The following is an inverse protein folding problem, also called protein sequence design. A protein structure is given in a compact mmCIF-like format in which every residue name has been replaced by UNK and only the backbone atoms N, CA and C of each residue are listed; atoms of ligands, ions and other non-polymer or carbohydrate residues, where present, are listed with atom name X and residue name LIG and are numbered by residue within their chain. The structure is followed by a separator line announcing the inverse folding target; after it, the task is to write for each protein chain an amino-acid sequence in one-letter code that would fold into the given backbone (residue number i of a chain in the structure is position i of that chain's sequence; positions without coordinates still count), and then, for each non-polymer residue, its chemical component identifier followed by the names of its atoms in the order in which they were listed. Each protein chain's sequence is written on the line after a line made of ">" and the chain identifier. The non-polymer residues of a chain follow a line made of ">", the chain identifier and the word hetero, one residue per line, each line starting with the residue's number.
data_IF_446184868530
#
_entry.id   IF_446184868530
#
_cell.length_a   1.000
_cell.length_b   1.000
_cell.length_c   1.000
_cell.angle_alpha   90.00
_cell.angle_beta   90.00
_cell.angle_gamma   90.00
#
_symmetry.space_group_name_H-M   'P 1'
#
loop_
_entity.id
_entity.type
_entity.pdbx_description
1 polymer ?
#
# COMPACT_ATOMS: atom_id res chain seq x y z
N UNK A 1 26.06 -1.01 -5.40
CA UNK A 1 24.92 1.28 -5.06
C UNK A 1 24.47 1.02 -3.45
N UNK A 2 25.18 1.49 -2.54
CA UNK A 2 24.26 1.20 -1.09
C UNK A 2 23.42 2.54 -1.03
N UNK A 3 21.98 2.02 -1.32
CA UNK A 3 21.14 3.17 -1.09
C UNK A 3 20.85 3.43 0.72
N UNK A 4 21.42 4.86 0.50
CA UNK A 4 20.96 5.16 2.04
C UNK A 4 19.65 5.04 2.64
N UNK A 5 20.03 4.69 3.90
CA UNK A 5 18.98 4.03 4.89
C UNK A 5 17.61 5.49 4.65
N UNK A 6 18.06 6.69 4.27
CA UNK A 6 17.42 7.41 4.67
C UNK A 6 16.30 7.86 3.05
N UNK A 7 17.18 6.63 1.97
CA UNK A 7 16.74 7.31 0.75
C UNK A 7 15.61 6.09 0.60
N UNK A 8 16.08 5.06 1.11
CA UNK A 8 14.84 3.50 1.69
C UNK A 8 13.77 3.87 2.30
N UNK A 9 13.82 4.67 2.86
CA UNK A 9 12.92 5.09 3.96
C UNK A 9 11.73 6.25 3.28
N UNK A 10 12.28 7.37 2.55
CA UNK A 10 11.68 8.21 1.23
C UNK A 10 11.07 7.07 0.67
N UNK A 11 11.62 6.11 -0.20
CA UNK A 11 10.94 5.25 -1.31
C UNK A 11 9.28 4.50 -0.50
N UNK A 12 10.09 4.12 0.79
CA UNK A 12 9.06 3.22 1.49
C UNK A 12 8.02 4.26 1.49
N UNK A 13 7.99 5.15 2.05
CA UNK A 13 7.21 6.31 2.60
C UNK A 13 5.99 6.63 1.56
N UNK A 14 7.17 7.15 -0.20
CA UNK A 14 6.41 7.57 -0.98
C UNK A 14 5.41 6.32 -1.48
N UNK A 15 5.82 5.12 -1.49
CA UNK A 15 5.50 3.54 -1.75
C UNK A 15 4.22 3.67 -0.95
N UNK A 16 3.79 3.83 0.22
CA UNK A 16 2.35 3.56 0.68
C UNK A 16 1.53 4.85 0.64
N UNK A 17 2.04 5.68 0.29
CA UNK A 17 1.56 7.39 0.16
C UNK A 17 0.84 6.95 -1.55
N UNK A 18 1.64 6.58 -2.13
CA UNK A 18 0.68 6.29 -3.43
C UNK A 18 -0.05 5.35 -3.45
N UNK A 19 0.32 4.26 -3.27
CA UNK A 19 -0.82 2.69 -2.32
C UNK A 19 -2.27 3.80 -1.78
N UNK A 20 -1.95 4.52 -0.45
CA UNK A 20 -3.09 4.66 0.04
C UNK A 20 -4.15 5.59 -1.04
N UNK A 21 -3.50 6.97 -1.89
CA UNK A 21 -4.48 7.65 -2.16
C UNK A 21 -5.11 6.89 -3.69
N UNK A 22 -4.60 5.93 -4.54
CA UNK A 22 -4.71 5.03 -5.55
C UNK A 22 -5.66 3.99 -4.99
N UNK A 23 -5.72 3.72 -3.51
CA UNK A 23 -7.00 2.82 -2.73
C UNK A 23 -8.40 4.03 -2.83
N UNK A 24 -7.77 4.93 -2.56
CA UNK A 24 -8.99 5.55 -2.03
C UNK A 24 -10.11 6.33 -3.32
N UNK A 25 -8.72 6.38 -4.47
CA UNK A 25 -9.29 7.21 -5.64
C UNK A 25 -9.78 5.65 -6.70
N UNK A 26 -9.57 4.45 -6.37
CA UNK A 26 -10.16 3.44 -6.53
C UNK A 26 -11.64 3.21 -5.99
N UNK A 27 -11.51 3.27 -4.59
CA UNK A 27 -13.03 3.26 -4.32
C UNK A 27 -14.18 4.05 -5.04
N UNK A 28 -13.35 5.27 -4.55
CA UNK A 28 -14.35 6.52 -4.67
C UNK A 28 -14.89 5.96 -6.35
N UNK A 29 -14.33 5.91 -7.42
CA UNK A 29 -14.51 5.53 -8.89
C UNK A 29 -15.35 3.79 -9.22
N UNK A 30 -15.07 2.88 -8.13
CA UNK A 30 -15.10 1.77 -8.22
C UNK A 30 -16.51 1.15 -7.28
N UNK A 31 -16.45 1.71 -6.34
CA UNK A 31 -17.90 1.63 -5.64
C UNK A 31 -19.31 1.76 -6.16
N UNK A 32 -19.03 3.58 -6.41
CA UNK A 32 -20.16 3.74 -7.56
C UNK A 32 -20.61 2.95 -8.68
N UNK A 33 -19.55 2.19 -9.69
CA UNK A 33 -19.95 1.71 -10.42
C UNK A 33 -20.46 0.34 -10.01
N UNK A 34 -20.11 -0.13 -9.20
CA UNK A 34 -21.00 -1.47 -8.78
C UNK A 34 -21.75 -1.39 -7.75
N UNK A 35 -22.53 -0.36 -7.53
CA UNK A 35 -23.79 0.26 -6.63
C UNK A 35 -23.38 -0.16 -5.03
N UNK A 36 -22.31 -0.13 -4.58
CA UNK A 36 -21.55 -0.46 -3.45
C UNK A 36 -21.79 1.40 -2.90
N UNK A 37 -22.28 1.30 -1.71
CA UNK A 37 -22.85 2.92 -1.23
C UNK A 37 -21.86 2.51 0.20
N UNK A 38 -20.67 3.00 -0.19
CA UNK A 38 -19.16 3.00 1.20
C UNK A 38 -19.09 4.16 1.64
N UNK A 39 -19.50 4.31 2.90
CA UNK A 39 -19.45 5.39 3.61
C UNK A 39 -17.72 5.89 3.38
N UNK A 40 -17.88 7.23 3.50
CA UNK A 40 -16.61 7.69 3.47
C UNK A 40 -15.36 6.88 4.16
N UNK A 41 -16.15 6.31 5.75
CA UNK A 41 -15.65 5.90 6.94
C UNK A 41 -15.10 4.46 6.24
N UNK A 42 -16.38 3.82 5.69
CA UNK A 42 -15.69 2.46 5.22
C UNK A 42 -14.57 2.45 3.89
N UNK A 43 -14.29 3.32 3.05
CA UNK A 43 -13.35 3.99 2.24
C UNK A 43 -11.89 3.93 3.12
N UNK A 44 -11.83 4.69 4.16
CA UNK A 44 -11.11 5.28 4.69
C UNK A 44 -10.57 3.68 5.36
N UNK A 45 -11.43 2.73 6.04
CA UNK A 45 -10.65 1.43 6.24
C UNK A 45 -9.82 0.69 5.43
N UNK A 46 -10.93 0.61 4.12
CA UNK A 46 -10.49 -0.31 3.44
C UNK A 46 -8.88 0.28 2.81
N UNK A 47 -8.72 1.65 2.63
CA UNK A 47 -7.55 2.11 2.04
C UNK A 47 -6.10 1.81 3.29
N UNK A 48 -6.36 2.07 4.23
CA UNK A 48 -5.94 1.92 5.43
C UNK A 48 -5.57 0.02 5.62
N UNK A 49 -6.16 -0.61 5.32
CA UNK A 49 -5.75 -2.34 5.01
C UNK A 49 -5.00 -2.72 3.71
N UNK A 50 -5.36 -2.34 2.86
CA UNK A 50 -4.65 -1.91 1.49
C UNK A 50 -3.33 -1.66 1.62
N UNK A 51 -2.77 -0.58 2.30
CA UNK A 51 -1.65 0.08 2.37
C UNK A 51 -0.98 -0.56 3.13
N UNK A 52 -1.59 -1.26 4.64
CA UNK A 52 -0.81 -1.89 5.30
C UNK A 52 -0.62 -3.32 4.65
N UNK A 53 -1.25 -4.00 3.76
CA UNK A 53 -1.19 -5.07 3.25
C UNK A 53 -0.25 -4.98 2.27
N UNK A 54 -0.45 -3.89 1.14
CA UNK A 54 0.85 -3.65 0.35
C UNK A 54 2.20 -3.21 0.65
N UNK A 55 2.12 -2.78 2.06
CA UNK A 55 3.27 -2.47 2.82
C UNK A 55 4.10 -3.77 3.28
N UNK A 56 3.24 -4.75 3.82
CA UNK A 56 3.53 -6.37 4.58
C UNK A 56 4.39 -7.00 3.46
N UNK A 57 3.09 -7.19 1.88
CA UNK A 57 3.76 -7.38 1.37
C UNK A 57 5.17 -7.41 0.89
N UNK A 58 5.77 -6.26 0.59
CA UNK A 58 6.79 -5.76 0.20
C UNK A 58 7.79 -6.25 1.03
N UNK A 59 7.91 -6.05 2.41
CA UNK A 59 8.40 -6.41 3.35
C UNK A 59 8.85 -7.81 3.60
N UNK A 60 7.81 -8.65 3.47
CA UNK A 60 7.64 -9.84 3.27
C UNK A 60 8.80 -10.97 2.11
N UNK A 61 7.94 -10.07 1.04
CA UNK A 61 9.00 -10.70 0.17
C UNK A 61 10.27 -10.26 0.25
N UNK A 62 10.84 -9.20 0.52
CA UNK A 62 11.95 -8.85 0.94
C UNK A 62 12.78 -9.61 1.81
N UNK A 63 12.03 -10.04 2.66
CA UNK A 63 12.45 -10.95 4.22
C UNK A 63 12.51 -12.10 3.59
N UNK A 64 12.15 -13.19 2.92
CA UNK A 64 11.71 -14.33 2.29
C UNK A 64 13.09 -14.31 1.29
N UNK A 65 13.09 -13.50 0.42
CA UNK A 65 14.30 -13.51 -0.72
C UNK A 65 15.49 -13.37 0.04
N UNK A 66 15.73 -12.79 1.04
CA UNK A 66 16.99 -12.93 2.16
C UNK A 66 16.98 -14.55 2.53
N UNK A 67 15.85 -14.86 3.13
CA UNK A 67 15.75 -16.26 3.73
C UNK A 67 16.18 -16.76 2.71
N UNK A 68 15.94 -16.88 1.29
CA UNK A 68 16.04 -18.31 0.82
C UNK A 68 17.79 -17.63 -0.55
N UNK A 69 17.88 -16.73 -0.30
CA UNK A 69 19.72 -16.18 -0.87
C UNK A 69 20.38 -16.53 0.06
N UNK A 70 20.19 -17.52 1.70
CA UNK A 70 20.88 -17.53 2.41
C UNK A 70 20.85 -19.09 2.16
#
# INVERSE_FOLDING_TARGET
>A
MRQSRIMSGVEAATNVVLGYVLAILGQLLVFPAVGLNASLRQSLQIGLAFTALSQGRSYLLRRLFNRLRG
#
